data_IF_997900835251
#
_entry.id   IF_997900835251
#
_cell.length_a   1.000
_cell.length_b   1.000
_cell.length_c   1.000
_cell.angle_alpha   90.00
_cell.angle_beta   90.00
_cell.angle_gamma   90.00
#
_symmetry.space_group_name_H-M   'P 1'
#
loop_
_entity.id
_entity.type
_entity.pdbx_description
1 polymer ?
#
# COMPACT_ATOMS: atom_id res chain seq x y z
N UNK A 1 43.51 2.39 61.11
CA UNK A 1 41.78 1.67 60.57
C UNK A 1 41.60 2.20 59.76
N UNK A 2 41.77 2.36 58.31
CA UNK A 2 41.30 2.79 57.26
C UNK A 2 39.64 2.67 57.20
N UNK A 3 38.83 3.66 57.24
CA UNK A 3 37.05 3.52 57.42
C UNK A 3 37.20 3.08 55.65
N UNK A 4 36.95 2.44 54.63
CA UNK A 4 36.66 1.68 53.42
C UNK A 4 35.42 2.37 53.16
N UNK A 5 35.18 3.65 52.40
CA UNK A 5 34.20 4.50 52.09
C UNK A 5 33.73 3.03 51.01
N UNK A 6 32.42 2.57 51.15
CA UNK A 6 31.36 1.99 50.31
C UNK A 6 30.37 2.97 49.62
N UNK A 7 31.67 2.92 48.60
CA UNK A 7 30.37 3.78 47.62
C UNK A 7 29.20 3.55 46.82
N UNK A 8 27.92 3.90 47.33
CA UNK A 8 26.43 3.59 47.35
C UNK A 8 26.46 3.17 45.31
N UNK A 9 25.96 1.57 45.43
CA UNK A 9 25.72 1.35 44.02
C UNK A 9 24.93 2.18 43.29
N UNK A 10 25.30 2.53 42.03
CA UNK A 10 24.73 3.29 41.51
C UNK A 10 23.12 2.69 40.97
N UNK A 11 22.16 3.42 41.22
CA UNK A 11 20.71 2.93 41.23
C UNK A 11 20.44 2.15 39.34
N UNK A 12 20.50 1.02 39.46
CA UNK A 12 19.75 0.01 38.27
C UNK A 12 18.52 0.88 37.35
N UNK A 13 19.12 1.33 35.94
CA UNK A 13 17.92 1.88 35.75
C UNK A 13 17.08 0.84 34.98
N UNK A 14 15.93 1.24 35.10
CA UNK A 14 14.88 -0.10 34.76
C UNK A 14 15.52 -0.07 33.21
N UNK A 15 15.29 -1.49 32.90
CA UNK A 15 15.63 -2.29 32.03
C UNK A 15 14.09 -2.51 31.17
N UNK A 16 13.42 -1.94 30.04
CA UNK A 16 12.40 -1.99 29.05
C UNK A 16 12.36 -3.81 28.81
N UNK A 17 10.79 -4.64 28.95
CA UNK A 17 11.14 -5.72 28.16
C UNK A 17 10.89 -6.03 27.13
N UNK A 18 11.18 -7.04 26.63
CA UNK A 18 11.34 -7.29 25.02
C UNK A 18 10.43 -7.15 24.27
N UNK A 19 9.19 -7.30 24.86
CA UNK A 19 8.05 -6.99 24.15
C UNK A 19 7.88 -5.16 24.02
N UNK A 20 8.41 -4.76 24.72
CA UNK A 20 8.24 -3.35 25.04
C UNK A 20 9.02 -2.34 24.04
N UNK A 21 10.41 -3.16 23.74
CA UNK A 21 11.45 -2.32 22.80
C UNK A 21 10.94 -3.01 21.52
N UNK A 22 10.16 -4.14 21.07
CA UNK A 22 9.98 -4.52 19.97
C UNK A 22 8.51 -3.22 19.26
N UNK A 23 7.81 -2.56 20.46
CA UNK A 23 6.57 -2.08 19.90
C UNK A 23 7.50 -0.40 19.76
N UNK A 24 8.73 -0.65 20.38
CA UNK A 24 8.74 1.11 20.61
C UNK A 24 9.83 0.91 19.12
N UNK A 25 10.56 0.18 18.71
CA UNK A 25 11.19 0.03 17.47
C UNK A 25 10.44 0.00 16.21
N UNK A 26 9.12 -0.62 16.40
CA UNK A 26 7.95 -0.75 15.05
C UNK A 26 7.46 1.14 15.28
N UNK A 27 6.85 1.83 16.54
CA UNK A 27 6.72 2.78 16.33
C UNK A 27 7.78 4.07 15.97
N UNK A 28 9.36 4.21 16.21
CA UNK A 28 10.70 4.54 15.41
C UNK A 28 10.25 4.37 14.19
N UNK A 29 10.40 3.45 13.61
CA UNK A 29 10.16 2.92 11.66
C UNK A 29 8.87 3.84 11.41
N UNK A 30 7.61 3.58 11.88
CA UNK A 30 6.72 4.41 11.54
C UNK A 30 6.93 5.99 11.52
N UNK A 31 7.30 6.26 12.51
CA UNK A 31 7.61 7.86 12.54
C UNK A 31 8.71 8.40 11.64
N UNK A 32 9.85 7.58 11.45
CA UNK A 32 11.19 7.50 10.08
C UNK A 32 10.10 7.74 9.10
N UNK A 33 9.37 6.82 8.62
CA UNK A 33 8.68 6.90 7.31
C UNK A 33 7.88 8.26 7.56
N UNK A 34 6.78 7.91 8.93
CA UNK A 34 5.81 9.63 8.53
C UNK A 34 6.98 11.01 8.23
N UNK A 35 7.67 10.81 8.80
CA UNK A 35 8.92 12.18 8.96
C UNK A 35 9.15 12.00 7.21
N UNK A 36 9.30 11.05 6.91
CA UNK A 36 9.91 11.09 5.27
C UNK A 36 8.72 11.51 4.20
N UNK A 37 7.55 10.67 4.48
CA UNK A 37 6.52 11.30 3.37
C UNK A 37 5.43 11.86 3.85
N UNK A 38 4.91 11.98 5.10
CA UNK A 38 3.69 12.50 5.20
C UNK A 38 2.90 14.10 4.89
N UNK A 39 2.27 13.93 4.41
CA UNK A 39 1.54 15.10 3.53
C UNK A 39 0.28 15.37 3.73
N UNK A 40 -0.74 16.47 3.47
CA UNK A 40 -1.82 16.00 3.29
C UNK A 40 -2.09 15.61 1.91
N UNK A 41 -2.90 14.98 1.58
CA UNK A 41 -3.45 14.64 0.01
C UNK A 41 -3.51 15.44 -0.58
N UNK A 42 -3.16 15.12 -1.73
CA UNK A 42 -3.10 16.30 -3.10
C UNK A 42 -4.47 16.47 -3.23
N UNK A 43 -4.87 17.92 -3.88
CA UNK A 43 -6.06 18.02 -4.63
C UNK A 43 -6.57 17.48 -5.34
N UNK A 44 -5.49 16.37 -5.91
CA UNK A 44 -6.01 15.33 -6.96
C UNK A 44 -6.52 14.27 -6.42
N UNK A 45 -6.10 14.00 -5.55
CA UNK A 45 -6.47 12.31 -4.48
C UNK A 45 -7.87 12.71 -3.89
N UNK A 46 -8.09 13.68 -3.65
CA UNK A 46 -9.49 14.38 -2.67
C UNK A 46 -10.67 14.62 -4.11
N UNK A 47 -9.90 15.36 -4.93
CA UNK A 47 -11.02 14.90 -6.14
C UNK A 47 -11.37 13.56 -6.72
N UNK A 48 -10.39 13.24 -6.59
CA UNK A 48 -10.81 11.34 -7.05
C UNK A 48 -11.64 10.81 -6.11
N UNK A 49 -11.60 11.23 -4.17
CA UNK A 49 -12.09 10.25 -3.44
C UNK A 49 -13.58 11.24 -3.75
N UNK A 50 -14.22 12.29 -3.76
CA UNK A 50 -15.25 12.96 -4.14
C UNK A 50 -15.92 12.33 -5.02
N UNK A 51 -15.64 11.63 -5.88
CA UNK A 51 -16.22 10.99 -7.31
C UNK A 51 -17.28 9.45 -6.62
N UNK A 52 -18.55 9.87 -7.24
CA UNK A 52 -19.43 9.03 -6.15
C UNK A 52 -20.85 8.75 -7.25
N UNK A 53 -21.18 7.14 -7.26
CA UNK A 53 -21.98 6.87 -8.38
C UNK A 53 -23.64 7.80 -8.37
N UNK A 54 -23.53 8.64 -7.44
CA UNK A 54 -24.78 9.40 -7.37
C UNK A 54 -25.06 10.11 -8.44
N UNK A 55 -23.33 10.70 -8.35
CA UNK A 55 -22.96 11.68 -9.19
C UNK A 55 -22.95 11.29 -10.88
N UNK A 56 -23.02 10.04 -11.22
CA UNK A 56 -22.77 9.11 -12.45
C UNK A 56 -21.98 8.32 -12.79
N UNK A 57 -21.12 8.24 -11.54
CA UNK A 57 -19.48 7.64 -12.09
C UNK A 57 -19.89 6.11 -11.64
N UNK A 58 -18.87 5.17 -12.75
CA UNK A 58 -19.61 3.64 -12.27
C UNK A 58 -17.66 3.54 -12.62
N UNK A 59 -16.73 4.07 -12.16
CA UNK A 59 -15.39 3.50 -11.67
C UNK A 59 -15.16 4.77 -10.55
N UNK A 60 -14.37 4.03 -9.51
CA UNK A 60 -13.29 4.61 -8.72
C UNK A 60 -14.46 5.22 -7.87
N UNK A 61 -15.68 4.53 -8.10
CA UNK A 61 -17.08 5.70 -7.38
C UNK A 61 -17.15 5.23 -5.30
N UNK A 62 -16.74 3.88 -5.16
CA UNK A 62 -17.12 3.39 -3.73
C UNK A 62 -16.88 4.44 -2.75
N UNK A 63 -15.63 4.87 -2.54
CA UNK A 63 -15.23 6.15 -1.74
C UNK A 63 -16.14 7.11 -1.70
N UNK A 64 -16.17 7.78 -2.95
CA UNK A 64 -17.41 8.73 -3.28
C UNK A 64 -18.74 8.60 -3.05
N UNK A 65 -19.43 7.41 -3.38
CA UNK A 65 -20.54 7.28 -2.52
C UNK A 65 -20.57 6.57 -1.69
N UNK A 66 -19.77 6.46 0.02
CA UNK A 66 -20.04 6.55 0.99
C UNK A 66 -19.96 7.58 1.61
N UNK A 67 -19.19 8.53 1.00
CA UNK A 67 -19.03 10.02 1.85
C UNK A 67 -20.17 10.91 0.96
N UNK A 68 -20.72 10.41 0.20
CA UNK A 68 -21.77 11.47 -0.75
C UNK A 68 -22.15 12.73 0.14
N UNK A 69 -23.49 11.55 0.78
CA UNK A 69 -24.53 11.80 1.94
C UNK A 69 -23.91 12.99 2.74
N UNK A 70 -22.38 12.66 3.25
CA UNK A 70 -22.29 13.62 4.13
C UNK A 70 -21.42 14.60 3.68
N UNK A 71 -20.75 14.76 2.37
CA UNK A 71 -20.22 15.50 1.45
C UNK A 71 -20.86 16.57 0.81
N UNK A 72 -22.28 16.30 0.63
CA UNK A 72 -23.32 17.24 -0.45
C UNK A 72 -24.12 17.86 0.87
N UNK A 73 -24.34 17.49 2.20
CA UNK A 73 -24.83 18.02 3.63
C UNK A 73 -23.62 19.07 4.00
N UNK A 74 -22.08 19.14 3.49
CA UNK A 74 -21.40 20.42 4.11
C UNK A 74 -20.38 20.66 3.21
N UNK A 75 -20.88 20.94 1.75
CA UNK A 75 -20.84 21.76 0.27
C UNK A 75 -19.19 21.32 -0.29
N UNK A 76 -19.10 19.41 -0.04
CA UNK A 76 -17.67 18.87 -0.44
C UNK A 76 -16.74 19.57 0.49
N UNK A 77 -16.71 19.49 1.77
CA UNK A 77 -15.25 20.15 2.12
C UNK A 77 -13.93 19.72 2.11
N UNK A 78 -12.70 20.01 1.41
CA UNK A 78 -11.77 19.31 1.38
C UNK A 78 -11.07 18.59 2.33
N UNK A 79 -11.43 18.84 3.52
CA UNK A 79 -11.19 18.39 5.11
C UNK A 79 -11.74 17.19 5.24
N UNK A 80 -12.69 16.66 4.74
CA UNK A 80 -13.91 15.70 4.82
C UNK A 80 -12.89 14.54 4.30
N UNK A 81 -12.39 14.56 2.93
CA UNK A 81 -11.65 13.72 2.33
C UNK A 81 -10.53 13.52 2.70
N UNK A 82 -9.62 14.55 3.35
CA UNK A 82 -8.19 14.52 3.63
C UNK A 82 -8.54 13.62 5.30
N UNK A 83 -9.19 14.37 5.38
CA UNK A 83 -9.35 13.44 7.37
C UNK A 83 -9.76 11.78 6.90
N UNK A 84 -10.48 11.27 6.37
CA UNK A 84 -11.21 10.20 5.55
C UNK A 84 -9.65 9.29 4.97
N UNK A 85 -8.69 9.94 4.83
CA UNK A 85 -7.59 9.56 4.09
C UNK A 85 -6.68 9.54 5.37
N UNK A 86 -6.33 10.20 5.83
CA UNK A 86 -5.46 9.81 7.02
C UNK A 86 -6.53 8.50 8.04
N UNK A 87 -7.66 8.68 8.05
CA UNK A 87 -8.17 7.31 8.93
C UNK A 87 -7.73 6.05 8.19
N UNK A 88 -7.95 6.17 6.64
CA UNK A 88 -7.49 5.01 6.13
C UNK A 88 -6.06 4.54 6.29
N UNK A 89 -4.93 5.52 6.32
CA UNK A 89 -3.55 5.39 6.70
C UNK A 89 -3.20 4.96 7.98
N UNK A 90 -3.88 5.75 8.99
CA UNK A 90 -3.61 5.11 10.41
C UNK A 90 -4.69 3.74 10.36
N UNK A 91 -5.39 3.30 9.80
CA UNK A 91 -6.16 1.81 9.72
C UNK A 91 -5.10 0.78 9.01
N UNK A 92 -4.74 1.07 8.42
CA UNK A 92 -3.73 0.86 7.64
C UNK A 92 -2.37 0.33 8.27
N UNK A 93 -1.54 1.48 8.73
CA UNK A 93 -0.53 1.21 10.12
C UNK A 93 -0.81 0.18 11.07
N UNK A 94 -2.14 0.30 11.96
CA UNK A 94 -2.76 -0.41 13.00
C UNK A 94 -2.54 -1.42 12.23
N UNK A 95 -3.28 -2.33 11.56
CA UNK A 95 -3.39 -3.63 11.09
C UNK A 95 -1.78 -4.06 10.75
N UNK A 96 -1.19 -3.41 9.91
CA UNK A 96 0.84 -3.71 9.70
C UNK A 96 1.27 -3.82 11.57
N UNK A 97 1.02 -2.66 12.02
CA UNK A 97 2.06 -2.72 13.13
C UNK A 97 1.34 -3.48 14.59
N UNK A 98 -0.08 -3.86 13.90
CA UNK A 98 -0.47 -5.15 15.27
C UNK A 98 -0.40 -6.53 14.59
N UNK A 99 -0.38 -7.00 13.57
CA UNK A 99 0.53 -7.72 12.58
C UNK A 99 1.69 -8.32 12.85
N UNK A 100 3.00 -7.29 13.32
CA UNK A 100 4.32 -6.76 13.13
C UNK A 100 4.80 -7.38 14.87
N UNK A 101 3.48 -6.40 15.82
CA UNK A 101 4.16 -6.82 17.59
C UNK A 101 3.33 -8.04 17.74
N UNK A 102 2.10 -8.63 17.23
CA UNK A 102 2.29 -10.26 17.42
C UNK A 102 2.52 -11.32 16.69
N UNK A 103 3.13 -11.24 15.74
CA UNK A 103 3.61 -12.41 14.84
C UNK A 103 4.64 -12.73 16.15
N UNK A 104 4.95 -14.21 16.43
CA UNK A 104 5.85 -14.54 16.70
C UNK A 104 7.02 -15.11 16.09
N UNK A 105 7.15 -14.87 14.93
CA UNK A 105 8.14 -14.99 13.38
C UNK A 105 9.17 -14.00 13.95
N UNK A 106 10.52 -13.55 14.01
CA UNK A 106 11.62 -12.50 14.26
C UNK A 106 11.72 -12.10 12.70
N UNK A 107 11.93 -12.64 11.67
CA UNK A 107 12.12 -12.58 10.40
C UNK A 107 11.01 -11.52 9.62
N UNK A 108 9.68 -12.16 9.83
CA UNK A 108 8.29 -10.98 9.84
C UNK A 108 8.00 -9.94 10.28
N UNK A 109 8.95 -9.90 11.56
CA UNK A 109 8.85 -8.33 12.26
C UNK A 109 10.02 -7.69 11.36
N UNK A 110 11.37 -7.93 11.55
CA UNK A 110 12.44 -7.10 10.83
C UNK A 110 11.74 -7.12 9.38
N UNK A 111 11.38 -7.83 8.50
CA UNK A 111 10.12 -7.20 6.98
C UNK A 111 9.81 -6.43 7.03
N UNK A 112 8.49 -6.35 8.21
CA UNK A 112 8.35 -5.26 8.51
C UNK A 112 8.78 -3.41 8.76
N UNK A 113 9.76 -3.65 10.09
CA UNK A 113 10.34 -3.16 10.21
C UNK A 113 11.68 -2.39 8.90
N UNK A 114 11.61 -3.17 8.33
CA UNK A 114 13.05 -2.68 7.30
C UNK A 114 11.88 -2.05 6.53
N UNK A 115 10.91 -2.67 5.65
CA UNK A 115 9.97 -2.38 4.52
C UNK A 115 9.69 -0.72 5.25
N UNK A 116 9.24 -0.45 6.56
CA UNK A 116 8.89 1.59 6.62
C UNK A 116 10.38 1.99 6.85
N UNK A 117 11.57 1.16 6.86
CA UNK A 117 12.47 2.34 7.02
C UNK A 117 13.36 2.54 5.70
N UNK A 118 13.00 1.74 4.81
CA UNK A 118 13.04 1.43 3.70
C UNK A 118 12.21 2.75 2.77
N UNK A 119 13.11 3.19 1.75
CA UNK A 119 11.86 4.46 0.89
C UNK A 119 10.42 3.69 0.57
N UNK A 120 10.32 2.85 0.17
CA UNK A 120 8.75 2.48 0.52
C UNK A 120 7.30 3.14 1.94
N UNK A 121 8.63 3.00 3.40
CA UNK A 121 7.81 3.65 4.25
C UNK A 121 7.29 4.71 4.40
N UNK A 122 8.09 5.07 3.39
CA UNK A 122 8.05 7.32 3.33
C UNK A 122 7.27 7.63 2.11
N UNK A 123 7.12 6.71 0.90
CA UNK A 123 6.38 6.26 0.37
C UNK A 123 5.09 5.96 0.80
N UNK A 124 4.79 5.15 1.49
CA UNK A 124 3.02 4.82 1.98
C UNK A 124 2.58 5.85 2.36
N UNK A 125 3.45 7.17 3.36
CA UNK A 125 2.55 8.09 4.01
C UNK A 125 2.80 9.26 2.96
N UNK A 126 3.10 9.11 1.60
CA UNK A 126 2.98 10.31 0.32
C UNK A 126 1.98 9.58 0.13
N UNK A 127 1.34 8.44 -0.08
CA UNK A 127 -0.15 7.85 -0.80
C UNK A 127 -0.84 8.25 0.01
N UNK A 128 -0.47 9.08 0.83
CA UNK A 128 -2.42 9.62 2.17
C UNK A 128 -3.11 10.10 0.86
N UNK A 129 -4.33 9.65 0.76
CA UNK A 129 -5.23 10.14 -0.48
C UNK A 129 -5.63 9.02 -1.49
N UNK A 130 -4.75 8.26 -1.91
CA UNK A 130 -4.55 7.46 -3.06
C UNK A 130 -5.55 5.98 -2.83
N UNK A 131 -6.16 4.99 -3.39
CA UNK A 131 -6.96 4.05 -3.11
C UNK A 131 -6.34 3.22 -2.85
N UNK A 132 -4.72 3.17 -2.91
CA UNK A 132 -3.72 1.84 -2.64
C UNK A 132 -4.17 1.35 -1.27
N UNK A 133 -4.04 1.98 -0.40
CA UNK A 133 -4.65 1.79 1.21
C UNK A 133 -5.54 1.12 1.24
N UNK A 134 -6.38 1.77 0.58
CA UNK A 134 -7.67 1.14 0.79
C UNK A 134 -7.68 -0.32 0.20
N UNK A 135 -7.03 -0.20 -0.76
CA UNK A 135 -7.47 -1.63 -1.41
C UNK A 135 -6.77 -2.54 -0.78
N UNK A 136 -5.50 -2.53 0.10
CA UNK A 136 -4.48 -2.97 0.72
C UNK A 136 -5.27 -3.30 2.13
N UNK A 137 -6.25 -2.84 2.55
CA UNK A 137 -7.05 -2.56 3.79
C UNK A 137 -8.22 -3.90 3.12
N UNK A 138 -8.97 -3.61 2.13
CA UNK A 138 -9.66 -4.57 2.03
C UNK A 138 -8.40 -6.13 1.70
N UNK A 139 -7.69 -6.22 1.26
CA UNK A 139 -7.14 -7.68 1.04
C UNK A 139 -6.56 -7.94 2.64
N UNK A 140 -6.18 -7.39 3.68
CA UNK A 140 -6.02 -7.66 4.94
C UNK A 140 -7.39 -8.01 5.56
N UNK A 141 -8.53 -7.27 5.40
CA UNK A 141 -9.59 -8.18 5.91
C UNK A 141 -10.09 -9.59 5.04
N UNK A 142 -10.06 -9.34 3.77
CA UNK A 142 -10.79 -10.61 3.02
C UNK A 142 -9.40 -11.35 3.39
N UNK A 143 -8.48 -11.62 3.72
CA UNK A 143 -7.04 -12.77 4.14
C UNK A 143 -7.81 -12.93 5.71
N UNK A 144 -8.31 -12.27 6.41
CA UNK A 144 -9.08 -12.37 7.75
C UNK A 144 -10.35 -12.92 7.53
N UNK A 145 -10.91 -12.59 7.17
CA UNK A 145 -12.35 -13.73 6.76
C UNK A 145 -12.33 -14.84 6.32
N UNK A 146 -10.83 -14.92 5.16
CA UNK A 146 -10.84 -16.17 4.84
C UNK A 146 -10.53 -17.24 5.90
N UNK A 147 -9.43 -16.49 6.63
CA UNK A 147 -8.74 -17.16 7.86
C UNK A 147 -9.96 -17.72 9.11
N UNK A 148 -10.79 -17.06 8.76
CA UNK A 148 -12.06 -17.10 9.54
C UNK A 148 -13.11 -18.46 9.03
N UNK A 149 -12.93 -19.13 8.11
CA UNK A 149 -13.99 -19.11 7.03
C UNK A 149 -15.15 -18.77 6.36
N UNK A 150 -15.12 -17.43 6.65
CA UNK A 150 -16.33 -16.72 6.06
C UNK A 150 -15.65 -16.39 4.32
N UNK A 151 -15.76 -17.29 3.41
CA UNK A 151 -15.32 -17.59 2.35
C UNK A 151 -15.97 -16.49 1.23
N UNK A 152 -17.66 -15.98 1.44
CA UNK A 152 -18.62 -15.29 0.67
C UNK A 152 -17.98 -13.60 0.87
N UNK A 153 -18.10 -13.63 2.32
CA UNK A 153 -17.98 -12.03 3.15
C UNK A 153 -16.22 -12.07 2.14
N UNK A 154 -15.39 -12.58 2.29
CA UNK A 154 -14.07 -12.24 1.73
C UNK A 154 -14.17 -11.94 -0.14
N UNK A 155 -14.57 -12.97 -0.83
CA UNK A 155 -15.23 -12.37 -2.22
C UNK A 155 -15.82 -11.10 -2.43
N UNK A 156 -16.68 -10.90 -1.67
CA UNK A 156 -17.70 -9.82 -1.74
C UNK A 156 -16.29 -8.68 -1.59
N UNK A 157 -15.67 -8.51 -0.47
CA UNK A 157 -14.87 -7.81 -0.27
C UNK A 157 -14.27 -7.21 -1.25
N UNK A 158 -13.33 -8.36 -1.66
CA UNK A 158 -12.90 -8.31 -3.20
C UNK A 158 -13.25 -7.97 -4.24
N UNK A 159 -14.17 -8.19 -4.68
CA UNK A 159 -15.54 -7.70 -5.59
C UNK A 159 -15.28 -6.27 -5.49
N UNK A 160 -16.01 -5.27 -4.00
CA UNK A 160 -16.05 -4.19 -3.83
C UNK A 160 -15.12 -3.47 -3.99
N UNK A 161 -13.40 -4.26 -3.57
CA UNK A 161 -12.00 -3.27 -4.10
C UNK A 161 -11.68 -3.11 -5.12
N UNK A 162 -12.75 -4.13 -6.46
CA UNK A 162 -12.04 -3.38 -7.79
C UNK A 162 -13.15 -2.67 -7.94
N UNK A 163 -14.11 -2.00 -7.43
CA UNK A 163 -15.08 -0.75 -7.62
C UNK A 163 -14.59 0.38 -6.81
N UNK A 164 -13.84 0.04 -5.86
CA UNK A 164 -12.87 1.43 -5.35
C UNK A 164 -11.78 1.44 -5.98
N UNK A 165 -11.13 1.23 -6.59
CA UNK A 165 -10.28 1.03 -8.09
C UNK A 165 -10.05 -0.44 -8.82
N UNK A 166 -10.08 -0.36 -10.05
CA UNK A 166 -9.95 -1.46 -11.32
C UNK A 166 -7.95 -1.55 -11.39
N UNK A 167 -7.42 -0.74 -10.87
CA UNK A 167 -5.98 -1.75 -10.11
C UNK A 167 -5.92 -2.63 -9.68
N UNK A 168 -6.90 -3.11 -8.76
CA UNK A 168 -7.13 -3.68 -7.51
C UNK A 168 -6.75 -5.39 -8.24
N UNK A 169 -7.20 -5.34 -9.95
CA UNK A 169 -6.65 -7.08 -10.93
C UNK A 169 -5.47 -6.47 -10.62
N UNK A 170 -4.42 -5.93 -10.57
CA UNK A 170 -2.99 -6.30 -11.06
C UNK A 170 -2.27 -5.85 -9.44
N UNK A 171 -3.01 -5.89 -8.44
CA UNK A 171 -2.65 -5.50 -7.27
C UNK A 171 -2.97 -6.14 -6.11
N UNK A 172 -4.17 -6.28 -5.62
CA UNK A 172 -4.27 -6.68 -4.94
C UNK A 172 -5.23 -8.46 -5.09
N UNK A 173 -5.84 -8.75 -6.01
CA UNK A 173 -6.70 -9.95 -6.69
C UNK A 173 -5.95 -11.01 -6.89
N UNK A 174 -3.99 -10.64 -7.11
CA UNK A 174 -3.18 -11.68 -7.44
C UNK A 174 -3.11 -12.36 -5.87
N UNK A 175 -3.12 -11.25 -5.45
CA UNK A 175 -2.29 -11.83 -3.37
C UNK A 175 -3.47 -12.52 -3.12
N UNK A 176 -4.53 -12.02 -3.31
CA UNK A 176 -5.57 -12.84 -2.73
C UNK A 176 -5.75 -13.94 -3.35
N UNK A 177 -5.82 -14.32 -4.78
CA UNK A 177 -5.60 -15.80 -5.28
C UNK A 177 -4.68 -16.72 -4.78
N UNK A 178 -3.38 -16.31 -4.80
CA UNK A 178 -2.75 -16.76 -3.88
C UNK A 178 -3.09 -17.36 -2.44
N UNK A 179 -3.81 -16.70 -1.59
CA UNK A 179 -4.37 -16.51 -0.28
C UNK A 179 -5.36 -18.37 0.15
N UNK A 180 -6.26 -17.61 -1.64
CA UNK A 180 -7.35 -18.40 -1.61
C UNK A 180 -6.91 -20.25 -2.13
N UNK A 181 -6.16 -19.95 -2.99
CA UNK A 181 -5.63 -20.94 -3.70
C UNK A 181 -5.07 -21.93 -2.86
N UNK A 182 -4.06 -21.31 -1.63
CA UNK A 182 -3.49 -21.67 -0.38
C UNK A 182 -4.25 -22.65 0.46
N UNK A 183 -5.43 -22.30 0.47
CA UNK A 183 -6.35 -22.23 1.58
C UNK A 183 -7.38 -23.34 0.89
N UNK A 184 -8.02 -23.25 -0.35
CA UNK A 184 -9.47 -23.67 -0.47
C UNK A 184 -8.81 -24.98 -1.84
N UNK A 185 -9.69 -26.00 -1.99
CA UNK A 185 -9.59 -26.83 -3.48
C UNK A 185 -9.74 -25.87 -4.84
N UNK A 186 -9.56 -26.07 -5.51
CA UNK A 186 -9.36 -25.62 -6.81
C UNK A 186 -10.45 -25.14 -7.46
N UNK A 187 -11.53 -25.60 -7.06
CA UNK A 187 -13.00 -25.66 -7.25
C UNK A 187 -13.93 -24.69 -6.83
N UNK A 188 -13.85 -24.18 -5.50
CA UNK A 188 -13.78 -23.88 -4.39
C UNK A 188 -13.22 -22.21 -4.32
N UNK A 189 -11.90 -22.11 -4.62
CA UNK A 189 -10.87 -21.08 -5.13
C UNK A 189 -11.69 -20.41 -6.18
N UNK A 190 -11.95 -21.24 -7.25
CA UNK A 190 -12.71 -20.26 -8.36
C UNK A 190 -13.99 -19.75 -8.17
N UNK A 191 -14.46 -20.43 -7.74
CA UNK A 191 -16.44 -19.76 -7.29
C UNK A 191 -15.64 -18.42 -6.55
N UNK A 192 -14.53 -18.57 -5.51
CA UNK A 192 -14.44 -17.29 -4.50
C UNK A 192 -13.86 -16.04 -5.20
N UNK A 193 -13.47 -16.64 -6.12
CA UNK A 193 -12.59 -15.42 -7.20
C UNK A 193 -13.52 -15.15 -8.02
N UNK A 194 -14.07 -15.72 -8.87
CA UNK A 194 -15.38 -15.20 -10.01
C UNK A 194 -16.11 -13.74 -9.69
N UNK A 195 -16.10 -13.55 -8.28
CA UNK A 195 -17.26 -12.70 -7.99
C UNK A 195 -16.35 -11.57 -8.12
N UNK A 196 -15.13 -11.34 -8.14
CA UNK A 196 -14.25 -10.05 -7.96
C UNK A 196 -13.61 -9.67 -10.04
N UNK A 197 -13.83 -11.14 -10.63
CA UNK A 197 -13.32 -11.22 -11.98
C UNK A 197 -14.58 -11.06 -12.61
N UNK A 198 -15.52 -10.71 -12.63
CA UNK A 198 -16.93 -10.57 -12.80
C UNK A 198 -16.94 -8.79 -12.54
N UNK A 199 -16.71 -8.51 -11.45
CA UNK A 199 -16.77 -6.93 -10.98
C UNK A 199 -15.58 -6.38 -11.57
N UNK A 200 -14.37 -6.96 -12.19
CA UNK A 200 -13.83 -6.26 -13.24
C UNK A 200 -13.95 -5.87 -14.44
N UNK A 201 -14.44 -6.99 -15.22
CA UNK A 201 -15.10 -7.36 -16.18
C UNK A 201 -15.82 -6.43 -16.78
N UNK A 202 -16.58 -6.28 -15.89
CA UNK A 202 -18.42 -5.30 -16.13
C UNK A 202 -17.80 -3.58 -15.78
N UNK A 203 -17.02 -3.46 -14.72
CA UNK A 203 -16.23 -1.84 -14.31
C UNK A 203 -15.44 -1.11 -15.75
N UNK A 204 -14.49 -2.58 -16.25
CA UNK A 204 -14.16 -2.30 -17.64
C UNK A 204 -14.61 -2.06 -19.10
N UNK A 205 -15.54 -2.61 -19.04
CA UNK A 205 -16.97 -2.78 -20.47
C UNK A 205 -17.91 -1.68 -20.02
N UNK A 206 -18.08 -1.14 -18.77
CA UNK A 206 -18.78 0.26 -18.45
C UNK A 206 -17.60 1.58 -19.03
N UNK A 207 -18.99 2.61 -19.69
CA UNK A 207 -17.91 3.78 -19.47
C UNK A 207 -17.81 4.62 -17.97
N UNK A 208 -16.35 5.04 -18.05
CA UNK A 208 -15.98 5.39 -16.56
C UNK A 208 -17.03 6.30 -16.19
N UNK A 209 -17.87 7.01 -16.62
CA UNK A 209 -18.86 7.93 -16.11
C UNK A 209 -19.83 8.29 -17.55
N UNK A 210 -20.84 8.29 -16.76
CA UNK A 210 -22.26 8.81 -17.73
C UNK A 210 -21.69 10.25 -18.09
N UNK A 211 -22.79 10.73 -19.41
CA UNK A 211 -22.58 11.85 -19.95
C UNK A 211 -22.98 12.78 -18.97
N UNK A 212 -22.24 13.88 -19.18
CA UNK A 212 -22.19 15.37 -18.65
C UNK A 212 -21.99 14.90 -16.74
N UNK A 213 -21.51 13.85 -16.27
CA UNK A 213 -21.54 13.16 -15.01
C UNK A 213 -19.91 14.20 -14.30
N UNK A 214 -18.71 14.58 -14.94
CA UNK A 214 -17.68 14.70 -14.81
C UNK A 214 -17.88 16.49 -15.39
N UNK A 215 -18.73 17.30 -15.77
CA UNK A 215 -18.38 18.47 -16.27
C UNK A 215 -19.31 19.08 -14.77
N UNK A 216 -21.04 18.61 -14.32
CA UNK A 216 -21.58 18.39 -13.30
C UNK A 216 -21.27 18.35 -12.00
N UNK A 217 -20.21 17.32 -11.40
CA UNK A 217 -19.72 17.07 -10.82
C UNK A 217 -18.49 18.55 -10.22
N UNK A 218 -17.92 18.59 -10.97
CA UNK A 218 -16.77 19.90 -11.57
C UNK A 218 -17.43 21.06 -11.21
N UNK A 219 -19.00 21.31 -11.48
CA UNK A 219 -18.99 22.48 -11.38
C UNK A 219 -20.32 22.49 -9.90
N UNK A 220 -20.21 21.48 -9.06
CA UNK A 220 -20.80 21.18 -7.53
C UNK A 220 -19.90 21.62 -6.72
N UNK A 221 -18.40 20.94 -6.79
CA UNK A 221 -17.26 21.45 -6.15
C UNK A 221 -16.39 22.82 -6.65
N UNK A 222 -16.58 23.39 -7.32
CA UNK A 222 -16.61 24.65 -7.42
C UNK A 222 -17.42 25.76 -6.81
N UNK A 223 -18.69 25.05 -6.70
CA UNK A 223 -19.70 25.75 -5.83
C UNK A 223 -19.48 25.65 -4.44
N UNK A 224 -18.64 24.61 -4.20
CA UNK A 224 -18.58 24.32 -2.29
C UNK A 224 -17.15 24.98 -2.35
N UNK A 225 -16.40 25.49 -3.12
CA UNK A 225 -15.13 26.38 -2.72
C UNK A 225 -14.24 25.07 -2.99
N UNK A 226 -14.28 23.79 -3.21
CA UNK A 226 -13.51 22.68 -3.17
C UNK A 226 -12.33 22.93 -4.33
N UNK A 227 -10.91 22.67 -3.88
CA UNK A 227 -9.90 22.75 -4.73
C UNK A 227 -9.86 21.64 -5.84
N UNK A 228 -10.87 21.86 -6.47
CA UNK A 228 -10.79 20.56 -7.66
C UNK A 228 -10.03 20.71 -8.33
N UNK A 229 -8.96 19.55 -9.42
CA UNK A 229 -8.02 19.83 -10.35
C UNK A 229 -8.95 18.95 -11.56
N UNK A 230 -8.41 19.70 -12.31
CA UNK A 230 -9.05 19.72 -13.76
C UNK A 230 -8.91 17.74 -14.52
N UNK A 231 -7.72 18.12 -14.22
CA UNK A 231 -7.01 16.48 -14.82
C UNK A 231 -7.15 15.16 -14.03
N UNK A 232 -7.89 15.36 -13.19
CA UNK A 232 -8.61 13.85 -12.19
C UNK A 232 -10.02 13.94 -13.00
N UNK A 233 -10.81 14.50 -14.20
CA UNK A 233 -11.99 14.59 -14.28
C UNK A 233 -11.63 13.76 -16.34
N UNK A 234 -10.57 14.18 -16.92
CA UNK A 234 -10.02 14.19 -18.05
C UNK A 234 -10.15 12.41 -17.81
N UNK A 235 -9.44 11.70 -16.66
CA UNK A 235 -9.50 10.22 -16.84
C UNK A 235 -11.04 9.81 -17.03
N UNK A 236 -11.77 10.18 -16.83
CA UNK A 236 -13.15 9.78 -17.26
C UNK A 236 -13.48 10.23 -18.34
N UNK A 237 -13.22 11.04 -19.34
CA UNK A 237 -13.66 11.28 -20.74
C UNK A 237 -12.44 10.09 -21.61
N UNK A 238 -11.37 10.15 -21.22
CA UNK A 238 -10.24 9.36 -22.02
C UNK A 238 -10.34 8.37 -22.42
N UNK A 239 -10.02 7.83 -23.86
CA UNK A 239 -10.01 6.33 -24.35
C UNK A 239 -9.02 5.56 -23.45
N UNK A 240 -8.68 4.41 -23.82
CA UNK A 240 -7.02 3.94 -23.25
C UNK A 240 -6.10 4.07 -24.17
N UNK A 241 -6.45 4.40 -25.64
CA UNK A 241 -5.52 4.78 -26.66
C UNK A 241 -4.85 6.15 -26.19
N UNK A 242 -5.65 7.15 -26.09
CA UNK A 242 -5.76 8.53 -25.41
C UNK A 242 -4.41 8.32 -24.61
N UNK A 243 -4.90 7.03 -23.32
CA UNK A 243 -4.47 7.77 -21.92
C UNK A 243 -2.41 6.98 -22.48
N UNK A 244 -2.64 5.75 -23.53
CA UNK A 244 -1.08 5.28 -23.63
C UNK A 244 -0.59 6.47 -24.60
N UNK A 245 -0.98 7.50 -25.17
CA UNK A 245 -0.18 8.32 -25.80
C UNK A 245 0.62 9.51 -25.12
N UNK A 246 -0.18 9.45 -23.78
CA UNK A 246 0.62 10.54 -22.69
C UNK A 246 1.64 10.09 -21.92
N UNK A 247 2.29 9.05 -22.23
CA UNK A 247 3.77 8.48 -21.67
C UNK A 247 4.06 7.52 -22.88
N UNK A 248 5.49 6.89 -22.51
CA UNK A 248 6.06 5.96 -23.33
C UNK A 248 5.70 4.30 -22.31
N UNK A 249 5.00 3.50 -22.53
CA UNK A 249 4.60 2.69 -21.82
C UNK A 249 6.26 1.47 -22.04
N UNK A 250 7.08 1.75 -22.55
CA UNK A 250 8.01 0.84 -22.99
C UNK A 250 9.10 1.49 -21.90
N UNK A 251 9.22 2.78 -21.47
CA UNK A 251 9.80 3.69 -20.64
C UNK A 251 9.93 2.85 -19.13
N UNK A 252 8.25 3.40 -19.05
CA UNK A 252 7.72 2.46 -17.90
C UNK A 252 8.46 0.89 -17.30
N UNK A 253 8.17 0.50 -18.31
CA UNK A 253 8.30 -1.47 -18.27
C UNK A 253 10.09 -1.30 -18.34
N UNK A 254 10.83 -0.73 -18.71
CA UNK A 254 12.37 -0.74 -18.56
C UNK A 254 12.75 -0.66 -17.66
N UNK A 255 11.89 0.57 -16.47
CA UNK A 255 12.18 0.52 -15.44
C UNK A 255 11.84 -0.29 -14.44
N UNK A 256 10.69 -0.91 -14.94
CA UNK A 256 10.48 -1.56 -13.87
C UNK A 256 10.72 -3.43 -14.33
N UNK A 257 11.16 -3.86 -15.09
CA UNK A 257 11.86 -4.78 -15.36
C UNK A 257 12.67 -5.81 -14.74
N UNK A 258 13.90 -4.69 -14.11
CA UNK A 258 15.16 -5.04 -13.59
C UNK A 258 14.63 -5.59 -12.33
N UNK A 259 14.30 -4.58 -11.64
CA UNK A 259 13.35 -4.68 -10.35
C UNK A 259 12.41 -5.97 -10.22
N UNK A 260 11.45 -6.20 -11.13
CA UNK A 260 10.45 -7.38 -11.47
C UNK A 260 11.52 -8.72 -11.12
N UNK A 261 12.39 -8.55 -12.14
CA UNK A 261 13.22 -9.95 -12.35
C UNK A 261 14.15 -10.49 -10.93
N UNK A 262 14.59 -9.06 -10.50
CA UNK A 262 15.21 -9.30 -8.78
C UNK A 262 14.51 -9.61 -8.09
N UNK A 263 13.80 -9.12 -7.67
CA UNK A 263 12.67 -9.83 -6.73
C UNK A 263 11.88 -10.87 -7.19
N UNK A 264 11.79 -11.36 -8.42
CA UNK A 264 10.67 -12.76 -9.10
C UNK A 264 12.59 -13.89 -8.69
N UNK A 265 13.44 -13.51 -8.57
CA UNK A 265 14.99 -14.77 -8.38
C UNK A 265 14.60 -14.69 -7.22
N UNK A 266 14.47 -13.56 -6.63
CA UNK A 266 15.05 -13.51 -4.96
C UNK A 266 14.28 -14.82 -4.26
N UNK A 267 12.79 -14.52 -4.60
CA UNK A 267 11.56 -14.73 -3.94
C UNK A 267 11.53 -17.13 -4.41
N UNK A 268 12.09 -16.76 -5.80
CA UNK A 268 12.40 -17.85 -6.79
C UNK A 268 13.42 -19.00 -5.67
N UNK A 269 14.64 -18.78 -5.57
CA UNK A 269 15.99 -18.43 -4.68
C UNK A 269 15.41 -19.42 -3.36
N UNK A 270 14.26 -17.74 -2.64
CA UNK A 270 14.26 -17.80 -1.33
C UNK A 270 13.15 -19.79 -1.16
N UNK A 271 12.01 -19.72 -2.48
CA UNK A 271 11.14 -20.48 -2.20
C UNK A 271 12.16 -22.14 -2.47
N UNK A 272 13.22 -21.76 -3.17
CA UNK A 272 13.69 -23.03 -3.90
C UNK A 272 14.43 -24.41 -2.13
N UNK A 273 13.74 -25.73 -2.53
CA UNK A 273 14.32 -26.55 -1.20
C UNK A 273 13.02 -26.32 -0.47
N UNK A 274 12.06 -25.46 -0.08
CA UNK A 274 10.95 -25.10 1.07
C UNK A 274 9.65 -25.86 0.65
N UNK A 275 9.18 -25.20 1.81
CA UNK A 275 7.00 -25.72 1.97
C UNK A 275 6.56 -25.11 0.72
N UNK A 276 7.30 -24.01 0.04
CA UNK A 276 6.50 -23.77 -0.68
C UNK A 276 6.50 -24.01 -2.59
N UNK A 277 6.25 -25.37 -2.81
CA UNK A 277 6.01 -25.87 -4.05
C UNK A 277 4.83 -26.16 -4.66
N UNK A 278 5.31 -27.11 -6.25
CA UNK A 278 4.25 -26.91 -7.53
C UNK A 278 3.63 -25.56 -7.64
N UNK A 279 2.56 -25.31 -7.92
CA UNK A 279 1.26 -24.44 -8.77
C UNK A 279 1.90 -23.51 -7.37
N UNK A 280 2.00 -23.34 -6.03
CA UNK A 280 1.73 -22.41 -5.40
C UNK A 280 3.26 -21.47 -5.51
N UNK A 281 4.53 -21.91 -6.15
CA UNK A 281 5.55 -21.25 -6.55
C UNK A 281 5.65 -20.51 -7.27
N UNK A 282 5.29 -20.86 -8.71
CA UNK A 282 4.73 -19.45 -9.50
C UNK A 282 3.52 -18.63 -9.63
N UNK A 283 2.54 -19.44 -8.75
CA UNK A 283 1.30 -18.29 -8.52
C UNK A 283 2.03 -17.23 -7.18
N UNK A 284 2.99 -17.32 -6.60
CA UNK A 284 3.41 -16.35 -5.81
C UNK A 284 4.31 -15.53 -6.21
N UNK A 285 5.67 -15.90 -7.16
CA UNK A 285 5.89 -15.29 -7.84
C UNK A 285 5.14 -14.32 -8.85
N UNK A 286 3.78 -14.48 -9.26
CA UNK A 286 3.35 -13.86 -10.33
C UNK A 286 2.43 -12.95 -9.45
N UNK A 287 2.43 -13.25 -8.59
CA UNK A 287 1.28 -12.33 -7.30
C UNK A 287 2.24 -11.38 -6.60
N UNK A 288 3.53 -11.32 -6.98
CA UNK A 288 4.24 -10.67 -6.69
C UNK A 288 4.66 -9.70 -7.82
N UNK A 289 4.85 -9.88 -8.78
CA UNK A 289 5.00 -9.42 -10.05
C UNK A 289 3.98 -8.94 -11.23
N UNK A 290 2.60 -8.98 -10.62
CA UNK A 290 1.45 -8.41 -10.91
C UNK A 290 1.57 -7.08 -11.40
N UNK A 291 1.91 -6.35 -10.57
CA UNK A 291 2.12 -4.53 -11.00
C UNK A 291 2.97 -4.66 -11.92
N UNK A 292 4.08 -5.49 -12.53
CA UNK A 292 4.01 -5.02 -13.95
C UNK A 292 3.83 -4.54 -15.01
N UNK A 293 2.75 -5.37 -15.46
CA UNK A 293 1.58 -5.21 -15.97
C UNK A 293 0.92 -3.69 -15.89
N UNK A 294 1.11 -2.82 -14.98
CA UNK A 294 0.44 -1.60 -14.94
C UNK A 294 1.20 -0.46 -15.71
N UNK A 295 2.34 -0.97 -16.42
CA UNK A 295 3.32 -0.24 -17.34
C UNK A 295 2.50 -0.18 -18.42
N UNK A 296 1.40 -1.00 -18.82
CA UNK A 296 0.52 -1.05 -20.07
C UNK A 296 -0.85 -0.24 -19.83
N UNK A 297 -1.04 0.20 -18.18
CA UNK A 297 -2.50 0.67 -17.61
C UNK A 297 -2.45 2.02 -17.34
N UNK A 298 -1.05 2.25 -17.11
CA UNK A 298 -0.35 3.82 -16.44
C UNK A 298 0.45 4.68 -16.77
N UNK A 299 0.53 5.71 -16.65
CA UNK A 299 2.35 7.04 -16.91
C UNK A 299 2.68 6.49 -14.94
N UNK A 300 2.08 5.77 -13.98
CA UNK A 300 3.03 6.28 -12.58
C UNK A 300 4.60 5.12 -12.41
N UNK A 301 5.29 5.45 -13.38
CA UNK A 301 6.27 4.56 -13.06
C UNK A 301 6.89 4.62 -11.52
N UNK A 302 7.12 5.27 -10.25
CA UNK A 302 7.44 5.50 -9.03
C UNK A 302 6.16 4.28 -8.50
N UNK A 303 4.69 4.37 -8.72
CA UNK A 303 3.99 3.97 -8.22
C UNK A 303 3.72 2.65 -7.87
N UNK A 304 3.78 1.91 -9.87
CA UNK A 304 3.97 1.24 -9.78
C UNK A 304 5.53 0.12 -9.48
N UNK A 305 6.79 0.59 -8.92
CA UNK A 305 7.26 0.22 -8.25
C UNK A 305 7.20 -0.04 -6.71
N UNK A 306 6.79 0.31 -5.81
CA UNK A 306 6.15 0.62 -5.06
C UNK A 306 5.38 -0.24 -4.69
N UNK A 307 4.13 -0.49 -5.80
CA UNK A 307 3.29 -1.92 -5.45
C UNK A 307 4.09 -3.01 -6.02
N UNK A 308 5.17 -3.00 -6.51
CA UNK A 308 5.83 -4.14 -7.42
C UNK A 308 6.14 -4.44 -5.15
N UNK A 309 7.02 -3.60 -4.66
CA UNK A 309 7.88 -4.01 -3.80
C UNK A 309 6.98 -4.20 -2.50
N UNK A 310 5.46 -3.12 -2.50
CA UNK A 310 4.32 -3.83 -1.65
C UNK A 310 3.79 -5.35 -1.59
N UNK A 311 3.46 -5.41 -2.91
CA UNK A 311 3.05 -7.10 -3.29
C UNK A 311 4.42 -8.23 -2.73
N UNK A 312 5.43 -8.02 -3.13
CA UNK A 312 6.65 -8.54 -2.66
C UNK A 312 6.72 -8.93 -1.58
N UNK A 313 6.32 -7.91 -0.35
CA UNK A 313 6.15 -7.64 1.15
C UNK A 313 5.74 -8.67 1.32
N UNK A 314 4.34 -8.53 1.30
CA UNK A 314 3.24 -9.20 1.30
C UNK A 314 3.21 -11.07 1.17
N UNK A 315 3.87 -11.34 0.15
CA UNK A 315 3.92 -12.51 -0.97
C UNK A 315 5.21 -13.10 0.77
N UNK A 316 6.01 -12.18 1.05
CA UNK A 316 7.41 -12.90 1.48
C UNK A 316 6.94 -13.05 2.82
N UNK A 317 5.79 -11.78 3.80
CA UNK A 317 4.85 -12.16 5.00
C UNK A 317 4.01 -14.11 4.91
N UNK A 318 3.60 -13.80 4.10
CA UNK A 318 2.70 -15.54 3.66
C UNK A 318 3.71 -16.55 4.19
N UNK A 319 4.93 -16.27 3.16
CA UNK A 319 5.98 -17.14 2.86
C UNK A 319 6.42 -17.72 4.18
N UNK A 320 6.94 -16.57 4.99
CA UNK A 320 7.92 -16.59 6.73
C UNK A 320 6.45 -17.09 7.62
N UNK A 321 5.62 -16.65 7.25
CA UNK A 321 4.49 -18.07 8.48
C UNK A 321 4.52 -19.63 7.97
N UNK A 322 5.03 -20.12 6.56
CA UNK A 322 4.68 -21.13 6.18
C UNK A 322 6.30 -22.25 6.16
N UNK A 323 7.55 -21.58 6.55
CA UNK A 323 8.73 -22.03 6.66
C UNK A 323 8.82 -22.70 7.90
N UNK A 324 8.37 -24.21 7.99
CA UNK A 324 8.41 -25.45 9.02
C UNK A 324 9.48 -25.22 10.04
N UNK A 325 9.69 -25.26 11.04
CA UNK A 325 10.78 -25.54 12.55
C UNK A 325 11.84 -26.94 11.35
N UNK A 326 11.36 -27.49 10.84
CA UNK A 326 12.09 -28.98 10.06
C UNK A 326 13.39 -28.28 9.03
N UNK A 327 13.29 -27.28 8.19
CA UNK A 327 14.60 -26.63 7.86
C UNK A 327 15.69 -26.32 8.91
N UNK A 328 16.89 -27.14 8.12
CA UNK A 328 18.51 -27.07 9.19
C UNK A 328 18.19 -25.10 9.14
N UNK A 329 18.96 -25.26 10.29
CA UNK A 329 19.32 -23.26 10.66
C UNK A 329 19.79 -22.81 9.62
N UNK A 330 21.04 -23.81 8.91
CA UNK A 330 21.78 -22.88 7.73
C UNK A 330 21.30 -23.00 6.38
N UNK A 331 19.80 -23.07 6.10
CA UNK A 331 19.56 -22.94 5.03
C UNK A 331 18.36 -21.91 5.47
N UNK A 332 17.55 -21.69 6.46
CA UNK A 332 16.98 -21.00 6.92
C UNK A 332 17.47 -19.45 7.00
N UNK A 333 18.52 -19.40 7.48
CA UNK A 333 19.76 -18.03 6.96
C UNK A 333 20.08 -17.90 6.10
N UNK A 334 20.20 -18.95 5.03
CA UNK A 334 20.45 -18.42 3.43
C UNK A 334 19.53 -17.78 2.50
N UNK A 335 18.67 -18.64 3.11
CA UNK A 335 16.97 -17.45 2.28
C UNK A 335 16.79 -16.48 3.07
N UNK A 336 16.92 -16.17 4.18
CA UNK A 336 16.63 -14.71 4.77
C UNK A 336 17.73 -13.88 4.11
N UNK A 337 18.90 -14.32 4.27
CA UNK A 337 20.13 -13.21 3.25
C UNK A 337 19.68 -13.18 2.44
N UNK A 338 19.37 -13.87 1.21
CA UNK A 338 18.65 -13.55 -0.45
C UNK A 338 17.58 -12.49 0.08
N UNK A 339 16.69 -12.80 0.42
CA UNK A 339 15.42 -11.57 0.97
C UNK A 339 15.96 -9.99 1.05
N UNK A 340 17.29 -10.63 2.05
CA UNK A 340 17.94 -9.20 3.00
C UNK A 340 18.70 -8.53 1.70
N UNK A 341 19.87 -9.05 1.22
CA UNK A 341 20.46 -8.75 0.09
C UNK A 341 19.29 -7.93 -1.25
N UNK A 342 18.28 -8.73 -1.40
CA UNK A 342 17.10 -8.46 -2.82
C UNK A 342 16.58 -6.72 -2.16
N UNK A 343 16.38 -6.84 -0.64
CA UNK A 343 16.03 -5.45 -0.18
C UNK A 343 17.04 -4.28 -0.04
N UNK A 344 18.30 -4.47 0.32
CA UNK A 344 19.21 -4.14 -0.05
C UNK A 344 19.37 -3.46 -1.34
N UNK A 345 19.61 -4.09 -2.12
CA UNK A 345 19.62 -3.53 -3.76
C UNK A 345 18.22 -2.98 -3.88
N UNK A 346 17.13 -3.13 -3.64
CA UNK A 346 15.90 -2.19 -3.40
C UNK A 346 16.26 -0.41 -3.00
N UNK A 347 17.13 -0.39 -1.99
CA UNK A 347 17.40 1.14 -1.44
C UNK A 347 17.75 1.88 -2.76
N UNK A 348 18.43 0.95 -3.55
CA UNK A 348 18.93 2.38 -4.49
C UNK A 348 18.00 2.09 -5.79
N UNK A 349 16.71 1.79 -5.66
CA UNK A 349 15.38 1.99 -7.05
C UNK A 349 15.28 3.40 -5.87
N UNK A 350 15.28 4.67 -6.68
CA UNK A 350 14.80 5.76 -6.39
C UNK A 350 13.12 5.43 -6.64
N UNK A 351 12.66 5.98 -5.84
CA UNK A 351 10.86 6.34 -5.46
C UNK A 351 10.61 7.86 -5.22
N UNK A 352 10.33 8.08 -6.43
CA UNK A 352 10.25 9.69 -6.36
C UNK A 352 8.48 9.39 -6.14
N UNK A 353 8.59 10.82 -5.25
CA UNK A 353 7.06 11.10 -5.04
C UNK A 353 6.57 11.83 -6.20
N UNK A 354 4.72 11.84 -6.35
CA UNK A 354 4.18 12.56 -7.12
C UNK A 354 3.89 13.83 -6.82
N UNK A 355 3.53 14.48 -7.63
CA UNK A 355 3.81 16.32 -7.98
C UNK A 355 4.79 17.25 -6.93
N UNK A 356 5.67 16.65 -8.10
CA UNK A 356 7.10 16.96 -7.81
C UNK A 356 7.13 17.22 -6.01
N UNK A 357 6.98 16.36 -5.50
CA UNK A 357 7.69 16.09 -4.19
C UNK A 357 8.45 15.38 -4.24
N UNK A 358 9.75 15.44 -2.83
CA UNK A 358 10.31 14.53 -2.83
C UNK A 358 10.43 14.20 -1.07
N UNK A 359 11.13 12.58 -0.88
CA UNK A 359 11.26 12.43 0.59
C UNK A 359 12.43 13.30 1.26
N UNK A 360 11.75 13.81 1.89
CA UNK A 360 12.55 14.34 3.10
C UNK A 360 13.79 13.88 3.95
N UNK A 361 15.09 14.85 3.32
CA UNK A 361 16.15 14.05 4.03
C UNK A 361 15.93 14.23 5.26
N UNK A 362 17.08 13.15 5.79
CA UNK A 362 17.39 12.99 6.88
C UNK A 362 18.64 13.67 7.30
N UNK A 363 18.52 15.27 7.13
CA UNK A 363 19.15 16.45 7.88
C UNK A 363 19.03 16.98 8.37
N UNK A 364 20.17 18.18 9.04
CA UNK A 364 20.20 18.85 10.32
C UNK A 364 18.74 20.15 9.63
N UNK A 365 19.42 20.73 8.45
CA UNK A 365 18.43 21.16 8.13
C UNK A 365 16.83 20.72 7.54
N UNK A 366 16.96 19.76 6.81
CA UNK A 366 15.30 18.98 6.33
C UNK A 366 14.43 18.65 7.93
N UNK A 367 15.02 18.59 9.42
CA UNK A 367 14.86 18.61 10.18
C UNK A 367 13.92 19.44 10.70
N UNK A 368 14.74 20.72 10.49
CA UNK A 368 14.03 22.00 10.90
C UNK A 368 12.96 22.49 10.55
N UNK A 369 13.14 22.43 8.71
CA UNK A 369 11.88 22.99 7.60
C UNK A 369 10.76 22.18 7.98
N UNK A 370 11.15 20.79 8.68
CA UNK A 370 9.73 19.94 9.13
C UNK A 370 9.11 20.27 9.93
N UNK A 371 10.01 20.68 11.26
CA UNK A 371 9.72 21.54 12.61
C UNK A 371 8.55 22.78 12.37
N UNK A 372 9.46 23.73 11.28
CA UNK A 372 8.64 24.76 11.20
C UNK A 372 7.74 24.69 10.34
N UNK A 373 7.51 23.80 9.41
CA UNK A 373 6.06 23.47 8.56
C UNK A 373 5.27 23.21 9.72
N UNK A 374 5.39 21.94 10.37
CA UNK A 374 4.49 21.02 11.34
C UNK A 374 3.58 22.79 12.19
N UNK A 375 4.56 23.21 12.64
CA UNK A 375 4.47 24.84 13.74
C UNK A 375 3.45 25.52 13.00
N UNK A 376 3.90 25.73 11.58
CA UNK A 376 2.90 26.89 11.13
C UNK A 376 2.08 26.30 10.21
N UNK A 377 1.28 25.03 10.16
CA UNK A 377 0.63 23.92 9.95
C UNK A 377 0.66 24.31 8.43
N UNK A 378 1.48 24.31 7.76
CA UNK A 378 2.09 24.36 6.21
C UNK A 378 1.83 22.89 5.65
N UNK A 379 2.19 21.78 6.90
CA UNK A 379 2.26 20.59 6.56
C UNK A 379 1.10 20.01 5.65
N UNK A 380 -0.44 20.53 6.78
CA UNK A 380 -1.26 20.10 6.43
C UNK A 380 -2.71 21.10 5.42
N UNK A 381 -1.58 22.28 4.76
CA UNK A 381 -2.11 22.95 3.44
C UNK A 381 -2.13 22.15 2.20
N UNK A 382 -3.40 22.11 1.78
CA UNK A 382 -4.09 21.86 0.85
C UNK A 382 -2.77 22.05 -0.51
N UNK A 383 -2.46 20.82 -0.61
CA UNK A 383 -1.26 21.20 -2.19
C UNK A 383 -2.41 21.54 -3.52
N UNK A 384 -1.78 22.42 -3.64
CA UNK A 384 -2.64 23.01 -4.61
C UNK A 384 -2.21 22.70 -6.12
N UNK A 385 -0.81 22.35 -6.43
CA UNK A 385 -0.26 21.81 -7.43
C UNK A 385 -0.97 20.45 -8.00
#
# INVERSE_FOLDING_TARGET
MSAGISTPAAPRRPRLSAPARRVLLLVACVALAAYTGIRAPSAWTATLQSISLQDGFHRRFVVGTVLHPVAEATDYPYALFAGTSFVILAALLAVVVVAAARTRVPARRALVAGWLVLPTGGYLFHEVGYFEQLLFLALFGAWWLLARGRTVAAALVMAVAVCVHEIAMLTVIPLFTLLVVDRLPIRRAAAVLLPAVLAGGTVLLVSPAADGAAPGLRARLREGGFPARADVFEIFGRTQAESLRMYEPFEVLWFLVPLAVLLAAALALAFAGGTVTGPRRPLAIAAATAPLVAAFAGWDTHRWAFLLLANTAVVTWWWLGRERGDATPSRVRSRHRILVAAALLCVHVPLAYFDDFAPRELTGPGIRTFVDDTTSGDLLRTPTR
#
